data_IF_078091139397
#
_entry.id   IF_078091139397
#
_cell.length_a   1.000
_cell.length_b   1.000
_cell.length_c   1.000
_cell.angle_alpha   90.00
_cell.angle_beta   90.00
_cell.angle_gamma   90.00
#
_symmetry.space_group_name_H-M   'P 1'
#
loop_
_entity.id
_entity.type
_entity.pdbx_description
1 polymer ?
#
# COMPACT_ATOMS: atom_id res chain seq x y z
N UNK A 1 12.63 8.40 -4.69
CA UNK A 1 13.58 8.02 -5.79
C UNK A 1 13.43 6.65 -5.81
N UNK A 2 14.00 5.45 -5.43
CA UNK A 2 14.08 4.39 -5.56
C UNK A 2 12.68 3.66 -6.02
N UNK A 3 11.62 4.07 -5.44
CA UNK A 3 10.00 3.27 -5.66
C UNK A 3 9.71 3.73 -7.00
N UNK A 4 9.98 5.35 -7.41
CA UNK A 4 9.55 5.74 -8.44
C UNK A 4 10.40 5.19 -9.90
N UNK A 5 11.92 4.69 -9.65
CA UNK A 5 12.26 3.77 -10.60
C UNK A 5 11.52 2.56 -10.98
N UNK A 6 11.45 2.22 -9.70
CA UNK A 6 10.58 0.37 -9.64
C UNK A 6 9.35 0.68 -10.17
N UNK A 7 8.41 1.88 -10.00
CA UNK A 7 7.45 2.21 -11.50
C UNK A 7 7.65 1.86 -12.28
N UNK A 8 8.57 3.01 -13.18
CA UNK A 8 8.95 2.73 -14.25
C UNK A 8 9.22 1.45 -15.03
N UNK A 9 10.70 1.39 -14.42
CA UNK A 9 10.87 -0.72 -14.85
C UNK A 9 10.19 -1.21 -14.54
N UNK A 10 9.01 -1.12 -14.10
CA UNK A 10 7.72 -2.27 -14.21
C UNK A 10 6.70 -2.00 -15.14
N UNK A 11 6.92 -0.67 -16.00
CA UNK A 11 6.03 -0.08 -16.43
C UNK A 11 4.12 -0.08 -15.47
N UNK A 12 4.11 0.47 -14.87
CA UNK A 12 3.24 0.33 -13.94
C UNK A 12 2.26 1.73 -14.48
N UNK A 13 0.99 1.35 -14.29
CA UNK A 13 -0.06 2.63 -15.10
C UNK A 13 -0.10 3.59 -13.90
N UNK A 14 -0.05 4.51 -14.63
CA UNK A 14 -0.59 6.17 -13.78
C UNK A 14 -1.98 6.48 -13.70
N UNK A 15 -2.52 5.96 -14.11
CA UNK A 15 -3.88 6.09 -13.82
C UNK A 15 -4.81 4.43 -14.26
N UNK A 16 -5.86 4.32 -12.89
CA UNK A 16 -6.79 3.84 -13.34
C UNK A 16 -6.35 2.36 -12.51
N UNK A 17 -6.77 1.21 -11.79
CA UNK A 17 -6.25 -0.23 -11.31
C UNK A 17 -5.12 -0.94 -11.71
N UNK A 18 -3.92 -0.76 -11.07
CA UNK A 18 -2.59 -0.91 -11.84
C UNK A 18 -1.92 -2.07 -10.74
N UNK A 19 -2.19 -3.38 -10.76
CA UNK A 19 -1.28 -4.30 -9.78
C UNK A 19 -0.06 -4.52 -9.56
N UNK A 20 0.83 -3.85 -10.16
CA UNK A 20 2.03 -3.59 -10.24
C UNK A 20 2.42 -2.32 -9.24
N UNK A 21 1.60 -1.43 -9.35
CA UNK A 21 1.88 -0.33 -8.76
C UNK A 21 1.14 -0.57 -7.29
N UNK A 22 -0.13 -1.06 -7.03
CA UNK A 22 -0.71 -1.51 -6.13
C UNK A 22 0.34 -2.33 -4.96
N UNK A 23 1.36 -3.30 -5.48
CA UNK A 23 2.12 -3.97 -5.05
C UNK A 23 3.38 -3.03 -4.35
N UNK A 24 3.52 -2.31 -5.45
CA UNK A 24 5.45 -1.52 -4.77
C UNK A 24 5.09 -0.34 -3.95
N UNK A 25 3.61 -0.19 -3.78
CA UNK A 25 2.75 1.16 -2.87
C UNK A 25 3.00 0.13 -1.74
N UNK A 26 1.96 -0.80 -1.50
CA UNK A 26 2.06 -1.50 -0.19
C UNK A 26 3.45 -2.49 0.06
N UNK A 27 4.60 -2.29 -0.48
CA UNK A 27 5.85 -2.40 0.00
C UNK A 27 6.49 -1.42 0.77
N UNK A 28 6.56 -0.27 -0.06
CA UNK A 28 6.57 0.91 0.47
C UNK A 28 6.13 1.09 1.48
N UNK A 29 4.72 1.06 1.76
CA UNK A 29 3.60 1.67 3.00
C UNK A 29 3.95 0.76 4.32
N UNK A 30 4.51 -0.88 3.66
CA UNK A 30 4.74 -1.54 4.94
C UNK A 30 5.95 -1.01 5.66
N UNK A 31 7.18 -0.39 4.62
CA UNK A 31 8.38 -0.32 5.04
C UNK A 31 8.48 1.04 5.83
N UNK A 32 7.33 2.27 5.67
CA UNK A 32 7.50 2.89 5.78
C UNK A 32 6.37 3.19 7.20
N UNK A 33 5.87 2.19 7.57
CA UNK A 33 5.17 1.45 8.75
C UNK A 33 6.50 0.87 10.02
N UNK A 34 7.58 -0.16 9.41
CA UNK A 34 8.77 -0.31 9.90
C UNK A 34 9.23 0.59 10.13
N UNK A 35 10.03 1.58 10.25
CA UNK A 35 10.82 3.36 10.11
C UNK A 35 9.71 4.12 10.98
N UNK A 36 8.34 3.97 10.87
CA UNK A 36 7.78 4.66 11.86
C UNK A 36 7.97 3.97 13.22
N UNK A 37 7.44 3.12 13.32
CA UNK A 37 7.42 2.17 14.65
C UNK A 37 9.02 2.20 15.22
N UNK A 38 10.09 2.48 14.33
CA UNK A 38 11.46 2.36 15.23
C UNK A 38 11.42 3.63 16.05
N UNK A 39 10.91 4.59 15.23
CA UNK A 39 10.51 6.22 15.66
C UNK A 39 9.69 6.41 16.85
N UNK A 40 8.64 5.44 16.97
CA UNK A 40 7.42 5.69 17.96
C UNK A 40 6.50 4.25 17.56
N UNK A 41 6.06 3.56 18.37
CA UNK A 41 5.87 2.55 18.52
C UNK A 41 4.12 2.50 18.07
N UNK A 42 3.63 3.36 19.07
CA UNK A 42 2.16 3.67 19.13
C UNK A 42 1.59 4.45 17.68
N UNK A 43 2.83 5.06 17.11
CA UNK A 43 2.56 5.65 15.38
C UNK A 43 2.62 4.42 14.47
N UNK A 44 3.54 3.61 14.60
CA UNK A 44 3.89 2.13 13.73
C UNK A 44 2.01 1.76 14.16
N UNK A 45 1.84 1.00 14.87
CA UNK A 45 0.69 0.36 15.43
C UNK A 45 -0.20 1.25 14.65
N UNK A 46 -0.67 2.83 15.04
CA UNK A 46 -1.95 3.81 14.06
C UNK A 46 -1.93 3.19 12.96
N UNK A 47 -0.73 3.25 12.16
CA UNK A 47 -0.76 3.05 10.52
C UNK A 47 -0.92 1.42 10.31
N UNK A 48 -0.29 0.87 10.99
CA UNK A 48 -1.20 -0.70 10.78
C UNK A 48 -2.29 -0.67 10.87
N UNK A 49 -2.95 -0.60 11.77
CA UNK A 49 -4.41 -0.92 11.53
C UNK A 49 -5.13 0.28 10.54
N UNK A 50 -4.69 1.41 10.69
CA UNK A 50 -5.29 2.24 8.80
C UNK A 50 -4.61 1.42 7.65
N UNK A 51 -3.97 0.77 7.53
CA UNK A 51 -3.75 -0.16 6.02
C UNK A 51 -4.15 -1.59 6.30
N UNK A 52 -4.84 -2.03 7.66
CA UNK A 52 -5.80 -3.56 7.81
C UNK A 52 -6.97 -2.63 7.04
N UNK A 53 -7.23 -1.95 8.05
CA UNK A 53 -9.09 -1.19 7.38
C UNK A 53 -9.07 -0.80 5.94
N UNK A 54 -7.75 -0.23 5.28
CA UNK A 54 -8.09 0.09 3.54
C UNK A 54 -8.26 -1.30 3.19
N UNK A 55 -7.37 -1.98 3.08
CA UNK A 55 -7.52 -3.48 2.69
C UNK A 55 -8.47 -3.88 2.50
N UNK A 56 -9.14 -4.35 3.70
CA UNK A 56 -10.67 -4.99 4.26
C UNK A 56 -11.97 -4.40 3.42
N UNK A 57 -11.43 -2.48 3.53
CA UNK A 57 -12.67 -2.14 2.52
C UNK A 57 -12.47 -2.09 1.07
N UNK A 58 -11.06 -2.34 0.68
CA UNK A 58 -11.11 -2.37 -0.90
C UNK A 58 -11.60 -3.59 -1.31
N UNK A 59 -11.30 -5.14 -0.41
CA UNK A 59 -11.69 -6.26 -0.33
C UNK A 59 -13.27 -6.22 -0.39
N UNK A 60 -13.99 -5.71 0.13
CA UNK A 60 -15.60 -5.46 0.39
C UNK A 60 -15.55 -4.81 -1.09
N UNK A 61 -14.89 -4.10 -1.80
CA UNK A 61 -15.60 -3.69 -2.79
C UNK A 61 -15.22 -4.36 -4.23
N UNK A 62 -14.44 -5.28 -3.78
CA UNK A 62 -14.16 -6.21 -4.68
C UNK A 62 -14.92 -7.15 -4.88
N UNK A 63 -15.58 -7.75 -3.75
CA UNK A 63 -16.44 -8.67 -3.63
C UNK A 63 -17.90 -8.00 -4.47
N UNK A 64 -18.56 -6.96 -3.64
CA UNK A 64 -19.04 -6.67 -4.49
C UNK A 64 -19.58 -6.17 -5.83
N UNK A 65 -18.48 -6.06 -6.61
CA UNK A 65 -17.96 -5.69 -7.77
C UNK A 65 -18.08 -6.74 -8.95
N UNK A 66 -17.55 -8.11 -8.01
CA UNK A 66 -17.40 -9.52 -8.87
C UNK A 66 -19.14 -10.23 -8.66
N UNK A 67 -19.65 -9.50 -7.66
CA UNK A 67 -20.82 -9.97 -7.31
C UNK A 67 -22.08 -9.91 -8.68
#
# INVERSE_FOLDING_TARGET
EQLDMRLQQRQARETGICPVRRELYSQCFDELIRQVTINCAERGLLLLRVRDEIRMTIAAYQTLYES
#
